data_IF_237198430040
#
_entry.id   IF_237198430040
#
_cell.length_a   1.000
_cell.length_b   1.000
_cell.length_c   1.000
_cell.angle_alpha   90.00
_cell.angle_beta   90.00
_cell.angle_gamma   90.00
#
_symmetry.space_group_name_H-M   'P 1'
#
loop_
_entity.id
_entity.type
_entity.pdbx_description
1 polymer ?
#
# COMPACT_ATOMS: atom_id res chain seq x y z
N UNK A 1 -1.93 2.81 -21.41
CA UNK A 1 -0.53 3.35 -21.66
C UNK A 1 -0.18 3.48 -20.47
N UNK A 2 -0.29 4.86 -20.07
CA UNK A 2 -0.47 6.15 -19.11
C UNK A 2 -0.30 5.77 -17.95
N UNK A 3 -1.52 4.93 -17.27
CA UNK A 3 -1.58 4.39 -15.99
C UNK A 3 -0.61 3.23 -15.95
N UNK A 4 0.24 2.64 -16.60
CA UNK A 4 1.28 1.66 -16.19
C UNK A 4 2.35 2.21 -16.64
N UNK A 5 2.63 2.79 -17.32
CA UNK A 5 3.69 3.99 -17.12
C UNK A 5 3.70 4.93 -15.77
N UNK A 6 3.20 5.04 -15.91
CA UNK A 6 2.95 6.33 -14.40
C UNK A 6 2.99 5.25 -12.98
N UNK A 7 2.36 3.64 -12.75
CA UNK A 7 2.79 2.96 -11.76
C UNK A 7 4.14 2.47 -11.96
N UNK A 8 4.99 2.57 -13.14
CA UNK A 8 6.16 1.34 -13.27
C UNK A 8 7.04 2.46 -12.36
N UNK A 9 6.70 3.83 -12.91
CA UNK A 9 7.74 4.93 -12.37
C UNK A 9 7.21 5.54 -10.83
N UNK A 10 6.08 5.37 -10.41
CA UNK A 10 5.83 5.26 -8.91
C UNK A 10 6.46 4.43 -8.47
N UNK A 11 6.03 2.88 -8.65
CA UNK A 11 7.01 2.02 -7.83
C UNK A 11 8.59 2.07 -8.24
N UNK A 12 9.57 1.88 -8.86
CA UNK A 12 10.56 2.31 -9.03
C UNK A 12 10.97 3.18 -8.05
N UNK A 13 10.41 4.71 -8.10
CA UNK A 13 11.12 5.61 -6.96
C UNK A 13 11.07 5.99 -5.79
N UNK A 14 9.58 4.79 -5.21
CA UNK A 14 9.13 4.20 -3.98
C UNK A 14 10.46 3.13 -3.20
N UNK A 15 10.59 2.13 -4.03
CA UNK A 15 11.82 1.53 -3.42
C UNK A 15 13.07 2.17 -3.72
N UNK A 16 13.73 2.58 -5.05
CA UNK A 16 14.84 3.21 -4.39
C UNK A 16 14.76 4.50 -3.37
N UNK A 17 14.00 5.46 -3.51
CA UNK A 17 13.43 6.62 -2.32
C UNK A 17 14.06 5.63 -1.13
N UNK A 18 12.98 4.99 -0.95
CA UNK A 18 12.61 4.09 0.62
C UNK A 18 14.05 3.22 1.35
N UNK A 19 14.52 2.69 -0.14
CA UNK A 19 15.99 2.02 0.14
C UNK A 19 17.21 3.19 0.89
N UNK A 20 17.14 4.33 -0.01
CA UNK A 20 18.12 4.76 0.02
C UNK A 20 17.85 5.99 1.56
N UNK A 21 16.53 6.12 1.80
CA UNK A 21 16.21 6.92 2.99
C UNK A 21 16.41 5.78 4.46
N UNK A 22 16.30 4.88 4.47
CA UNK A 22 16.27 3.72 5.37
C UNK A 22 17.74 3.71 5.57
N UNK A 23 18.89 3.45 4.83
CA UNK A 23 20.30 3.49 4.57
C UNK A 23 20.69 4.90 5.69
N UNK A 24 19.79 6.39 5.27
CA UNK A 24 20.48 7.18 5.84
C UNK A 24 20.26 7.41 7.27
N UNK A 25 18.67 6.82 7.46
CA UNK A 25 18.17 6.81 9.17
C UNK A 25 19.17 6.01 9.43
N UNK A 26 19.34 4.72 9.11
CA UNK A 26 20.53 3.70 9.72
C UNK A 26 21.35 4.01 9.74
N UNK A 27 22.20 4.90 9.33
CA UNK A 27 23.61 5.22 9.70
C UNK A 27 23.51 6.67 10.30
N UNK A 28 22.37 7.54 10.43
CA UNK A 28 22.31 8.14 11.28
C UNK A 28 21.94 7.93 12.83
N UNK A 29 21.75 6.53 12.70
CA UNK A 29 20.91 5.84 14.26
C UNK A 29 22.70 6.01 14.98
N UNK A 30 24.03 5.79 14.12
CA UNK A 30 25.52 5.19 14.21
C UNK A 30 25.68 4.42 13.74
N UNK A 31 25.08 3.32 13.18
CA UNK A 31 25.61 1.96 12.71
C UNK A 31 26.33 2.61 12.06
N UNK A 32 27.34 1.45 11.99
CA UNK A 32 28.69 1.78 11.03
C UNK A 32 28.32 0.98 9.71
N UNK A 33 29.34 1.55 8.83
CA UNK A 33 29.03 0.67 6.87
C UNK A 33 29.81 -0.51 7.30
N UNK A 34 30.84 -0.48 8.21
CA UNK A 34 31.14 -1.75 8.53
C UNK A 34 30.31 -3.04 8.77
N UNK A 35 29.40 -2.42 9.97
CA UNK A 35 28.56 -3.83 10.53
C UNK A 35 27.62 -3.80 9.17
N UNK A 36 26.96 -3.39 8.56
CA UNK A 36 26.38 -3.14 7.53
C UNK A 36 26.60 -4.24 6.52
N UNK A 37 28.10 -4.32 6.24
CA UNK A 37 28.24 -4.84 5.29
C UNK A 37 28.71 -6.18 5.86
N UNK A 38 28.67 -6.49 6.87
CA UNK A 38 28.63 -7.46 7.69
C UNK A 38 27.67 -8.94 7.92
N UNK A 39 26.72 -8.00 8.00
CA UNK A 39 25.41 -8.18 8.42
C UNK A 39 24.26 -7.51 8.08
N UNK A 40 24.00 -7.34 6.55
CA UNK A 40 22.55 -6.58 6.53
C UNK A 40 21.37 -6.50 6.59
N UNK A 41 20.70 -8.25 6.95
CA UNK A 41 19.94 -8.62 7.31
C UNK A 41 19.73 -8.41 8.67
N UNK A 42 20.60 -8.73 9.64
CA UNK A 42 20.10 -8.47 10.96
C UNK A 42 20.55 -7.30 11.89
N UNK A 43 21.49 -6.61 10.77
CA UNK A 43 21.51 -5.10 11.29
C UNK A 43 20.15 -4.38 11.07
N UNK A 44 19.30 -4.37 9.96
CA UNK A 44 18.15 -3.75 9.75
C UNK A 44 16.87 -4.32 10.79
N UNK A 45 17.45 -5.52 11.03
CA UNK A 45 16.13 -6.12 11.74
C UNK A 45 16.01 -6.01 12.85
N UNK A 46 17.69 -5.45 13.90
CA UNK A 46 17.64 -4.51 15.22
C UNK A 46 17.12 -3.19 14.94
N UNK A 47 17.32 -3.11 14.06
CA UNK A 47 16.98 -1.31 13.50
C UNK A 47 15.50 -0.84 12.82
N UNK A 48 14.34 -1.08 13.37
CA UNK A 48 12.87 -1.50 12.43
C UNK A 48 12.74 -0.11 12.28
N UNK A 49 13.02 1.12 13.03
CA UNK A 49 12.79 2.32 13.11
C UNK A 49 12.85 3.02 11.49
N UNK A 50 14.49 2.35 11.14
CA UNK A 50 15.21 2.94 9.72
C UNK A 50 14.03 2.58 9.02
N UNK A 51 13.46 1.26 9.02
CA UNK A 51 13.04 0.51 7.90
C UNK A 51 11.53 1.54 7.63
N UNK A 52 10.89 1.75 9.07
CA UNK A 52 9.74 2.44 8.65
C UNK A 52 9.90 4.06 8.00
N UNK A 53 10.50 4.54 8.65
CA UNK A 53 11.03 5.44 8.01
C UNK A 53 11.20 5.83 6.81
N UNK A 54 12.32 4.75 6.38
CA UNK A 54 12.54 4.84 4.81
C UNK A 54 11.38 4.31 3.85
N UNK A 55 10.31 3.91 4.50
CA UNK A 55 9.65 3.36 3.85
C UNK A 55 8.47 4.45 3.68
N UNK A 56 8.02 5.17 5.24
CA UNK A 56 7.31 6.45 5.05
C UNK A 56 7.74 7.73 4.27
N UNK A 57 8.86 7.78 3.78
CA UNK A 57 9.73 8.65 2.76
C UNK A 57 9.32 8.44 1.27
N UNK A 58 9.15 6.87 1.44
CA UNK A 58 9.29 6.68 -0.18
C UNK A 58 7.89 6.25 -0.36
N UNK A 59 6.88 6.52 0.07
CA UNK A 59 5.44 6.13 0.49
C UNK A 59 5.13 7.74 -0.34
N UNK A 60 5.32 8.77 0.46
CA UNK A 60 5.40 10.42 -0.07
C UNK A 60 5.94 10.90 -1.28
N UNK A 61 7.17 10.51 -1.04
CA UNK A 61 8.17 10.88 -2.34
C UNK A 61 7.96 9.80 -3.37
N UNK A 62 7.91 9.06 -3.52
CA UNK A 62 7.95 8.09 -4.32
C UNK A 62 5.86 7.28 -5.04
N UNK A 63 5.53 7.59 -4.10
CA UNK A 63 3.81 7.36 -4.47
C UNK A 63 3.14 9.09 -4.53
N UNK A 64 2.99 9.39 -3.50
CA UNK A 64 1.84 10.35 -3.20
C UNK A 64 2.41 11.52 -4.17
N UNK A 65 3.46 11.81 -3.93
CA UNK A 65 4.51 12.98 -5.33
C UNK A 65 4.28 12.90 -6.65
N UNK A 66 4.76 11.71 -6.99
CA UNK A 66 4.53 11.31 -8.58
C UNK A 66 2.69 11.51 -8.77
N UNK A 67 1.84 10.14 -8.03
CA UNK A 67 0.35 10.51 -8.13
C UNK A 67 0.26 11.86 -8.51
N UNK A 68 0.37 13.32 -7.62
CA UNK A 68 -0.08 14.21 -7.85
C UNK A 68 0.86 14.98 -8.70
N UNK A 69 1.72 14.96 -9.13
CA UNK A 69 2.27 15.80 -10.65
C UNK A 69 1.74 15.12 -11.74
N UNK A 70 1.77 13.65 -11.80
CA UNK A 70 1.24 13.13 -13.10
C UNK A 70 -0.32 13.12 -13.22
N UNK A 71 -1.17 13.75 -12.26
CA UNK A 71 -2.39 13.93 -12.25
C UNK A 71 -2.76 15.75 -13.02
N UNK A 72 -1.57 17.06 -12.35
CA UNK A 72 -1.42 17.88 -12.68
C UNK A 72 -1.20 18.04 -14.24
N UNK A 73 -0.29 16.97 -14.91
CA UNK A 73 0.38 17.07 -16.62
C UNK A 73 -1.43 16.50 -17.40
N UNK A 74 -2.05 15.98 -16.82
CA UNK A 74 -3.46 15.07 -17.79
C UNK A 74 -4.39 16.37 -16.89
N UNK A 75 -4.65 17.66 -16.24
CA UNK A 75 -5.39 18.68 -15.58
C UNK A 75 -5.16 19.76 -14.76
N UNK A 76 -5.87 20.82 -14.82
CA UNK A 76 -5.51 21.99 -14.21
C UNK A 76 -6.16 21.50 -12.78
N UNK A 77 -7.57 20.69 -12.71
CA UNK A 77 -8.18 20.35 -12.27
C UNK A 77 -8.21 19.04 -11.16
N UNK A 78 -6.98 18.94 -10.62
CA UNK A 78 -6.34 17.57 -10.27
C UNK A 78 -7.07 16.96 -8.92
N UNK A 79 -7.81 17.85 -7.89
CA UNK A 79 -9.02 17.51 -7.37
C UNK A 79 -10.02 16.72 -7.18
N UNK A 80 -10.91 17.25 -8.25
CA UNK A 80 -11.82 16.51 -8.91
C UNK A 80 -11.38 15.33 -9.54
N UNK A 81 -10.21 15.39 -10.05
CA UNK A 81 -9.47 14.10 -11.27
C UNK A 81 -8.91 13.14 -10.08
N UNK A 82 -8.61 13.20 -9.25
CA UNK A 82 -8.07 12.19 -7.85
C UNK A 82 -9.71 12.12 -6.83
N UNK A 83 -10.33 12.16 -7.19
CA UNK A 83 -12.10 12.32 -6.94
C UNK A 83 -11.67 12.57 -5.37
N UNK A 84 -11.16 13.95 -4.61
CA UNK A 84 -10.63 13.94 -3.26
C UNK A 84 -11.92 14.73 -3.22
N UNK A 85 -13.38 14.15 -3.37
CA UNK A 85 -14.43 15.11 -3.59
C UNK A 85 -15.27 14.75 -1.99
N UNK A 86 -16.11 15.71 -1.10
CA UNK A 86 -16.28 15.71 0.35
C UNK A 86 -17.82 14.13 -0.56
N UNK A 87 -17.99 13.46 0.96
CA UNK A 87 -18.70 12.50 0.51
C UNK A 87 -19.56 12.12 2.54
N UNK A 88 -21.22 11.60 2.32
CA UNK A 88 -21.65 11.80 3.37
C UNK A 88 -20.83 11.12 4.34
N UNK A 89 -21.00 11.46 6.07
CA UNK A 89 -20.53 10.22 7.06
C UNK A 89 -21.13 9.15 7.08
N UNK A 90 -22.31 8.85 7.03
CA UNK A 90 -22.58 7.51 6.90
C UNK A 90 -22.61 6.73 5.76
N UNK A 91 -22.14 7.22 4.72
CA UNK A 91 -21.49 6.28 3.46
C UNK A 91 -19.85 5.66 3.93
N UNK A 92 -19.37 7.25 4.83
CA UNK A 92 -18.15 6.16 5.62
C UNK A 92 -18.17 5.48 6.79
N UNK A 93 -19.23 5.75 7.61
CA UNK A 93 -19.54 4.52 8.17
C UNK A 93 -19.91 2.87 7.73
N UNK A 94 -20.96 3.15 6.55
CA UNK A 94 -21.25 2.05 5.83
C UNK A 94 -19.91 1.37 5.20
N UNK A 95 -18.37 2.43 4.66
CA UNK A 95 -17.88 1.70 4.06
C UNK A 95 -16.98 0.70 4.79
N UNK A 96 -16.95 0.88 6.16
CA UNK A 96 -16.19 0.31 7.40
C UNK A 96 -17.04 -0.93 7.41
N UNK A 97 -18.37 -0.76 7.89
CA UNK A 97 -19.25 -1.79 7.94
C UNK A 97 -19.00 -2.71 7.26
N UNK A 98 -18.89 -2.45 5.61
CA UNK A 98 -18.79 -3.66 4.30
C UNK A 98 -17.73 -4.24 4.45
N UNK A 99 -16.81 -3.67 5.43
CA UNK A 99 -14.87 -3.50 5.32
C UNK A 99 -15.33 -5.24 6.38
N UNK A 100 -15.95 -4.78 7.35
CA UNK A 100 -15.63 -5.88 8.49
C UNK A 100 -16.87 -7.22 7.72
N UNK A 101 -17.57 -6.75 6.95
CA UNK A 101 -18.27 -7.85 6.49
C UNK A 101 -17.80 -8.72 5.51
N UNK A 102 -16.64 -8.05 4.88
CA UNK A 102 -15.81 -8.70 3.78
C UNK A 102 -14.86 -9.39 4.29
N UNK A 103 -13.99 -9.49 5.56
CA UNK A 103 -13.27 -9.99 6.31
C UNK A 103 -13.05 -11.29 5.96
N UNK A 104 -14.08 -11.99 6.64
CA UNK A 104 -14.47 -13.13 6.53
C UNK A 104 -13.88 -13.80 5.23
N UNK A 105 -14.47 -13.33 4.17
CA UNK A 105 -14.26 -13.45 2.91
C UNK A 105 -13.13 -13.22 2.34
N UNK A 106 -11.90 -12.43 2.57
CA UNK A 106 -10.92 -11.75 2.15
C UNK A 106 -10.11 -13.24 2.71
N UNK A 107 -10.77 -13.42 3.97
CA UNK A 107 -9.26 -14.96 4.88
C UNK A 107 -9.93 -16.07 4.34
N UNK A 108 -11.10 -16.26 3.78
CA UNK A 108 -11.18 -17.59 2.96
C UNK A 108 -10.87 -17.73 1.86
N UNK A 109 -10.56 -16.62 0.90
CA UNK A 109 -9.78 -16.73 -0.39
C UNK A 109 -7.84 -16.26 -0.03
N UNK A 110 -7.98 -16.17 1.60
CA UNK A 110 -6.00 -16.27 1.55
C UNK A 110 -5.98 -17.69 2.30
N UNK A 111 -7.18 -18.81 2.69
CA UNK A 111 -7.01 -20.14 3.23
C UNK A 111 -6.86 -20.75 1.58
N UNK A 112 -7.51 -20.51 0.57
CA UNK A 112 -7.52 -21.27 -1.00
C UNK A 112 -5.97 -20.57 -1.40
N UNK A 113 -5.87 -19.38 -1.28
CA UNK A 113 -4.20 -18.97 -1.79
C UNK A 113 -2.81 -19.84 -1.42
N UNK A 114 -3.54 -20.22 0.55
CA UNK A 114 -2.45 -20.50 0.77
C UNK A 114 -1.97 -21.96 0.37
N UNK A 115 -3.12 -22.95 0.33
CA UNK A 115 -3.67 -23.95 -0.48
C UNK A 115 -2.82 -24.12 -1.76
N UNK A 116 -2.15 -23.28 -2.62
CA UNK A 116 -1.78 -23.66 -4.00
C UNK A 116 0.00 -23.59 -3.66
N UNK A 117 0.21 -24.89 -4.77
CA UNK A 117 1.65 -25.52 -4.69
C UNK A 117 2.33 -24.40 -5.04
N UNK A 118 2.61 -23.59 -4.29
CA UNK A 118 3.74 -22.60 -4.09
C UNK A 118 5.19 -22.73 -4.31
N UNK A 119 6.18 -22.24 -5.36
CA UNK A 119 7.60 -22.84 -5.26
C UNK A 119 8.30 -22.41 -4.42
N UNK A 120 9.13 -23.79 -3.69
CA UNK A 120 9.53 -23.37 -1.98
C UNK A 120 10.40 -21.85 -2.59
N UNK A 121 11.11 -21.41 -3.23
CA UNK A 121 12.06 -20.19 -3.34
C UNK A 121 11.02 -19.03 -3.03
N UNK A 122 9.41 -18.83 -3.60
CA UNK A 122 8.25 -18.08 -3.07
C UNK A 122 8.27 -18.01 -1.52
N UNK A 123 8.29 -19.16 -1.28
CA UNK A 123 7.74 -19.00 0.03
C UNK A 123 8.81 -18.75 0.99
N UNK A 124 10.20 -19.17 0.96
CA UNK A 124 10.99 -18.90 1.50
C UNK A 124 11.33 -17.42 1.24
N UNK A 125 11.12 -16.73 0.33
CA UNK A 125 11.23 -15.31 0.13
C UNK A 125 9.94 -14.23 0.99
N UNK A 126 9.10 -15.09 1.01
CA UNK A 126 7.80 -14.52 2.05
C UNK A 126 7.26 -14.38 3.13
N UNK A 127 8.38 -15.64 3.52
CA UNK A 127 8.28 -15.83 4.82
C UNK A 127 9.72 -15.27 5.75
N UNK A 128 11.11 -15.12 4.80
CA UNK A 128 11.89 -13.56 5.38
C UNK A 128 11.25 -12.46 5.34
N UNK A 129 10.21 -11.60 4.27
CA UNK A 129 9.40 -10.66 4.29
C UNK A 129 8.48 -10.59 5.83
N UNK A 130 7.81 -12.10 6.19
CA UNK A 130 6.94 -11.83 7.10
C UNK A 130 7.75 -11.95 8.39
N UNK A 131 8.86 -12.51 8.51
CA UNK A 131 9.67 -12.55 10.01
C UNK A 131 9.96 -10.87 10.08
N UNK A 132 10.33 -10.05 9.35
CA UNK A 132 11.06 -8.96 9.11
C UNK A 132 9.02 -7.75 9.20
N UNK A 133 8.37 -7.86 8.96
CA UNK A 133 7.20 -7.29 9.53
C UNK A 133 6.74 -7.86 10.94
N UNK A 134 6.56 -8.67 11.13
CA UNK A 134 6.49 -9.46 12.17
C UNK A 134 7.38 -8.93 13.72
N UNK A 135 9.14 -8.52 13.16
CA UNK A 135 9.45 -8.07 14.06
C UNK A 135 9.26 -6.23 13.96
N UNK A 136 8.57 -5.61 13.39
CA UNK A 136 8.35 -4.82 13.27
C UNK A 136 7.27 -4.35 14.33
N UNK A 137 5.92 -5.26 13.92
CA UNK A 137 4.77 -5.54 14.70
C UNK A 137 5.17 -5.47 16.20
N UNK A 138 5.89 -6.62 16.91
CA UNK A 138 6.46 -6.09 17.82
C UNK A 138 6.90 -5.59 18.54
N UNK A 139 7.55 -5.15 17.74
CA UNK A 139 8.42 -3.83 18.75
C UNK A 139 7.48 -2.77 19.35
N UNK A 140 8.34 -2.38 20.53
CA UNK A 140 8.11 -1.28 21.25
C UNK A 140 7.50 -0.30 21.01
N UNK A 141 6.94 0.13 19.58
CA UNK A 141 6.29 1.66 19.44
C UNK A 141 5.07 2.11 20.17
N UNK A 142 4.93 3.22 20.28
CA UNK A 142 3.54 3.82 20.23
C UNK A 142 2.63 3.63 19.39
N UNK A 143 1.92 3.14 20.00
CA UNK A 143 0.18 2.97 19.13
C UNK A 143 -0.46 3.98 18.52
N UNK A 144 0.00 5.11 18.35
CA UNK A 144 0.00 6.76 17.32
C UNK A 144 0.94 6.28 16.87
N UNK A 145 2.45 6.12 16.76
CA UNK A 145 3.55 5.63 15.94
C UNK A 145 3.20 5.00 14.93
N UNK A 146 2.66 3.44 15.33
CA UNK A 146 2.14 2.61 14.60
C UNK A 146 1.26 3.07 13.64
N UNK A 147 -0.11 3.53 14.16
CA UNK A 147 -0.99 3.65 13.45
C UNK A 147 -0.97 4.72 12.22
N UNK A 148 0.13 5.94 12.74
CA UNK A 148 0.22 7.18 11.89
C UNK A 148 1.21 6.35 10.62
N UNK A 149 2.43 5.93 10.95
CA UNK A 149 3.56 4.98 10.21
C UNK A 149 3.23 3.47 9.31
N UNK A 150 2.08 2.67 9.48
CA UNK A 150 1.90 1.56 9.48
C UNK A 150 0.68 1.56 8.42
N UNK A 151 -0.15 2.15 9.07
CA UNK A 151 -1.82 2.20 8.22
C UNK A 151 -2.01 3.70 7.96
N UNK A 152 -2.41 4.60 8.44
CA UNK A 152 -2.43 6.15 7.63
C UNK A 152 -1.62 6.19 6.70
N UNK A 153 -0.46 6.46 6.45
CA UNK A 153 0.61 6.50 5.63
C UNK A 153 0.27 5.83 4.54
N UNK A 154 0.40 4.54 4.39
CA UNK A 154 -0.34 3.63 3.19
C UNK A 154 -1.58 3.84 3.00
N UNK A 155 -2.18 3.77 3.92
CA UNK A 155 -3.70 4.37 3.12
C UNK A 155 -3.92 5.88 2.59
N UNK A 156 -3.33 6.90 2.84
CA UNK A 156 -2.99 8.04 1.65
C UNK A 156 -1.92 7.78 0.76
N UNK A 157 -1.25 7.68 0.83
CA UNK A 157 -0.71 7.75 -0.45
C UNK A 157 -0.81 6.53 -1.43
N UNK A 158 -1.16 5.28 -1.18
CA UNK A 158 -1.47 4.40 -2.22
C UNK A 158 -2.85 4.59 -2.63
N UNK A 159 -3.81 4.77 -1.69
CA UNK A 159 -5.17 5.46 -2.54
C UNK A 159 -5.60 6.35 -3.57
N UNK A 160 -4.46 7.48 -3.02
CA UNK A 160 -4.15 8.66 -3.93
C UNK A 160 -3.90 8.20 -5.52
N UNK A 161 -3.04 7.07 -5.61
CA UNK A 161 -2.25 6.47 -6.52
C UNK A 161 -2.82 5.52 -7.34
N UNK A 162 -3.85 4.53 -6.68
CA UNK A 162 -4.17 3.58 -7.26
C UNK A 162 -5.63 3.85 -7.75
N UNK A 163 -6.21 4.52 -6.37
CA UNK A 163 -7.49 4.92 -7.09
C UNK A 163 -8.03 6.18 -7.90
N UNK A 164 -6.53 6.71 -6.62
CA UNK A 164 -7.04 8.65 -7.52
C UNK A 164 -6.34 8.86 -9.43
N UNK A 165 -5.20 7.67 -9.05
CA UNK A 165 -4.46 8.30 -10.51
C UNK A 165 -4.83 7.11 -11.33
N UNK A 166 -4.34 5.79 -10.61
CA UNK A 166 -4.42 4.66 -12.13
C UNK A 166 -5.79 4.19 -12.39
N UNK A 167 -6.35 4.11 -11.32
CA UNK A 167 -7.81 4.09 -11.73
C UNK A 167 -8.48 4.67 -12.53
N UNK A 168 -8.31 5.62 -12.12
CA UNK A 168 -9.16 7.03 -13.31
C UNK A 168 -8.78 6.90 -14.70
N UNK A 169 -6.88 6.33 -14.92
CA UNK A 169 -6.36 6.10 -16.25
C UNK A 169 -7.27 4.95 -16.83
N UNK A 170 -7.56 3.90 -16.32
CA UNK A 170 -7.71 2.42 -16.70
C UNK A 170 -9.38 2.89 -17.00
N UNK A 171 -9.71 3.25 -16.05
CA UNK A 171 -11.42 3.50 -16.15
C UNK A 171 -11.68 4.48 -17.52
N UNK A 172 -10.75 5.52 -17.91
CA UNK A 172 -10.69 6.29 -19.12
C UNK A 172 -10.69 5.26 -20.62
N UNK A 173 -9.88 4.35 -19.99
CA UNK A 173 -8.85 3.67 -21.74
C UNK A 173 -9.66 2.24 -22.08
N UNK A 174 -10.41 1.49 -21.05
CA UNK A 174 -10.93 -0.02 -21.05
C UNK A 174 -12.30 0.01 -20.86
N UNK A 175 -13.09 1.64 -19.85
CA UNK A 175 -14.28 1.32 -18.58
C UNK A 175 -14.33 1.12 -17.42
N UNK A 176 -15.34 1.35 -17.12
CA UNK A 176 -15.30 0.88 -15.52
C UNK A 176 -15.18 -0.23 -14.97
N UNK A 177 -15.94 -1.20 -15.13
CA UNK A 177 -15.47 -2.51 -14.87
C UNK A 177 -13.98 -2.62 -14.60
N UNK A 178 -13.71 -2.85 -16.03
CA UNK A 178 -12.28 -3.27 -16.11
C UNK A 178 -11.35 -2.66 -15.45
N UNK A 179 -11.00 -0.79 -15.08
CA UNK A 179 -10.64 0.05 -14.38
C UNK A 179 -10.98 -0.41 -12.89
N UNK A 180 -11.76 -0.79 -12.70
CA UNK A 180 -11.72 -1.08 -11.08
C UNK A 180 -10.83 -2.28 -10.77
N UNK A 181 -11.52 -3.47 -11.82
CA UNK A 181 -10.04 -4.57 -11.65
C UNK A 181 -8.90 -5.05 -11.72
N UNK A 182 -8.83 -4.37 -12.77
CA UNK A 182 -7.17 -3.66 -12.92
C UNK A 182 -6.67 -3.26 -11.88
N UNK A 183 -7.19 -1.65 -11.33
CA UNK A 183 -6.99 -1.41 -9.78
C UNK A 183 -6.52 -2.02 -8.78
N UNK A 184 -7.34 -2.48 -8.47
CA UNK A 184 -7.53 -3.73 -7.65
C UNK A 184 -6.46 -5.03 -7.79
N UNK A 185 -6.85 -5.50 -9.08
CA UNK A 185 -5.28 -6.79 -9.14
C UNK A 185 -4.10 -6.65 -9.00
N UNK A 186 -4.06 -5.12 -9.67
CA UNK A 186 -2.74 -4.66 -9.10
C UNK A 186 -1.76 -3.56 -8.04
N UNK A 187 -3.03 -3.56 -6.92
CA UNK A 187 -2.58 -3.32 -6.01
C UNK A 187 -2.24 -4.81 -5.43
N UNK A 188 -3.09 -5.65 -5.50
CA UNK A 188 -2.46 -6.97 -4.89
C UNK A 188 -1.52 -7.00 -5.13
N UNK A 189 -0.54 -7.26 -6.37
CA UNK A 189 0.06 -7.65 -6.78
C UNK A 189 1.70 -6.53 -6.65
N UNK A 190 1.33 -5.49 -6.55
CA UNK A 190 2.18 -4.38 -6.00
C UNK A 190 2.92 -4.84 -4.65
N UNK A 191 2.32 -5.84 -3.86
CA UNK A 191 2.62 -6.08 -2.71
C UNK A 191 4.34 -7.12 -2.74
N UNK A 192 4.11 -7.81 -4.17
CA UNK A 192 5.26 -8.56 -4.09
C UNK A 192 5.43 -9.49 -3.27
N UNK A 193 3.63 -9.97 -2.77
CA UNK A 193 3.30 -11.58 -2.17
C UNK A 193 2.25 -11.87 -2.82
N UNK A 194 2.94 -12.96 -3.52
CA UNK A 194 2.07 -13.72 -4.11
C UNK A 194 0.72 -14.61 -3.81
N UNK A 195 1.05 -15.21 -1.96
CA UNK A 195 0.55 -16.31 -1.19
C UNK A 195 -0.67 -15.25 -0.63
N UNK A 196 -0.22 -13.81 -0.72
CA UNK A 196 -1.23 -12.95 -0.30
C UNK A 196 -1.79 -11.73 -1.69
N UNK A 197 -1.43 -12.47 -2.56
CA UNK A 197 -2.06 -11.39 -4.39
C UNK A 197 -3.78 -11.61 -4.24
N UNK A 198 -4.03 -12.00 -4.06
CA UNK A 198 -5.93 -12.73 -4.42
C UNK A 198 -6.14 -12.28 -3.25
N UNK A 199 -6.06 -12.53 -1.89
CA UNK A 199 -7.01 -11.69 -0.98
C UNK A 199 -6.65 -10.25 -0.66
N UNK A 200 -5.10 -9.83 -1.09
CA UNK A 200 -4.85 -8.58 -1.31
C UNK A 200 -6.06 -7.86 -2.50
N UNK A 201 -6.04 -8.35 -3.87
CA UNK A 201 -6.47 -7.80 -4.86
C UNK A 201 -8.42 -7.85 -4.83
N UNK A 202 -8.92 -8.27 -3.80
CA UNK A 202 -10.05 -8.86 -3.38
C UNK A 202 -10.08 -7.48 -2.63
N UNK A 203 -9.61 -6.92 -1.67
CA UNK A 203 -9.90 -5.71 -1.02
C UNK A 203 -9.38 -4.27 -1.55
N UNK A 204 -8.34 -4.77 -2.76
CA UNK A 204 -8.13 -3.70 -3.92
C UNK A 204 -9.57 -3.58 -4.75
N UNK A 205 -10.32 -4.35 -5.21
CA UNK A 205 -11.38 -4.26 -5.63
C UNK A 205 -12.28 -3.74 -5.08
N UNK A 206 -12.61 -4.01 -3.57
CA UNK A 206 -13.45 -3.24 -3.24
C UNK A 206 -13.28 -1.63 -2.49
N UNK A 207 -12.53 -1.34 -2.66
CA UNK A 207 -12.06 -0.25 -2.39
C UNK A 207 -11.70 0.61 -3.30
N UNK A 208 -11.75 0.20 -5.02
CA UNK A 208 -11.73 0.38 -6.07
C UNK A 208 -13.26 0.98 -6.54
N UNK A 209 -13.93 -0.20 -6.36
CA UNK A 209 -15.77 -0.11 -5.93
C UNK A 209 -16.20 0.82 -5.67
N UNK A 210 -15.77 1.05 -3.91
CA UNK A 210 -16.18 1.95 -3.67
C UNK A 210 -15.51 3.76 -3.96
N UNK A 211 -14.58 4.25 -4.57
CA UNK A 211 -13.73 4.79 -5.03
C UNK A 211 -15.10 5.30 -6.25
N UNK A 212 -15.19 4.52 -6.84
CA UNK A 212 -15.78 4.44 -8.14
C UNK A 212 -17.73 4.84 -7.53
N UNK A 213 -17.97 4.33 -7.18
CA UNK A 213 -19.51 4.67 -6.63
C UNK A 213 -19.33 5.52 -5.71
N UNK A 214 -19.06 6.27 -4.99
CA UNK A 214 -19.07 7.20 -4.55
C UNK A 214 -18.34 8.70 -4.85
N UNK A 215 -17.48 8.34 -6.15
CA UNK A 215 -16.59 9.59 -7.01
C UNK A 215 -15.92 9.87 -5.95
N UNK A 216 -15.28 9.60 -4.85
CA UNK A 216 -14.40 9.93 -3.71
C UNK A 216 -13.40 9.10 -2.97
N UNK A 217 -12.64 9.27 -3.17
CA UNK A 217 -11.22 8.89 -2.42
C UNK A 217 -11.55 8.44 -0.75
N UNK A 218 -12.00 9.05 0.09
CA UNK A 218 -12.24 9.07 1.25
C UNK A 218 -12.93 7.70 1.71
N UNK A 219 -13.54 7.45 1.28
CA UNK A 219 -13.90 6.05 1.66
C UNK A 219 -12.99 4.61 2.14
N UNK A 220 -12.51 4.35 0.93
CA UNK A 220 -11.07 3.85 0.32
C UNK A 220 -10.14 3.88 1.39
N UNK A 221 -9.45 5.23 1.55
CA UNK A 221 -8.79 6.01 2.59
C UNK A 221 -9.20 5.07 4.06
N UNK A 222 -10.31 5.46 4.61
CA UNK A 222 -10.65 5.17 5.64
C UNK A 222 -10.84 3.68 5.69
N UNK A 223 -11.04 2.74 4.98
CA UNK A 223 -11.15 1.25 5.06
C UNK A 223 -9.57 0.54 5.01
N UNK A 224 -8.87 1.37 4.16
CA UNK A 224 -7.50 0.76 4.18
C UNK A 224 -6.92 1.37 5.32
N UNK A 225 -7.12 2.12 5.44
CA UNK A 225 -6.43 3.13 7.41
C UNK A 225 -7.24 1.94 8.49
N UNK A 226 -8.58 1.98 8.77
CA UNK A 226 -9.12 0.57 9.39
C UNK A 226 -8.43 -0.74 9.35
N UNK A 227 -8.19 -1.15 7.96
CA UNK A 227 -7.43 -2.41 7.64
C UNK A 227 -6.16 -3.16 7.91
N UNK A 228 -5.25 -1.81 7.78
CA UNK A 228 -4.13 -1.70 8.86
C UNK A 228 -3.94 -1.49 9.38
N UNK A 229 -5.02 -1.02 10.38
CA UNK A 229 -4.71 -0.40 11.75
C UNK A 229 -5.14 -1.84 12.72
N UNK A 230 -6.21 -2.73 12.14
CA UNK A 230 -6.22 -4.30 12.60
C UNK A 230 -5.21 -5.12 12.42
N UNK A 231 -4.36 -4.86 11.59
CA UNK A 231 -3.52 -5.34 11.77
C UNK A 231 -2.16 -5.23 12.40
N UNK A 232 -1.78 -3.98 12.56
CA UNK A 232 -1.00 -3.09 13.73
C UNK A 232 -1.40 -3.04 15.43
N UNK A 233 -2.18 -3.84 15.86
CA UNK A 233 -2.74 -3.83 17.08
C UNK A 233 -2.97 -5.59 17.27
#
# INVERSE_FOLDING_TARGET
MTAIIGLIVAFLLFQVIAAVAALVFLLGSGVSFADLMADVTGVFADNPMSLIMGNTVGQFLGLLLPALLFSRLHTSNWKPFLRLNPVNGKILVLSVVALLALIPVVQWFGVISDAIPWPEAIREMEQAQMDLIEQILTHDFSLIFSISMLALTPAICEEVLFRGYVQRQAERSMGVLWGILFSGIVFGLYHLRLTQAIPLSMLGVFMAYLTWRTNSLWPAILVHLANNSFAAI
#
